data_IF_549310271824
#
_entry.id   IF_549310271824
#
_cell.length_a   1.000
_cell.length_b   1.000
_cell.length_c   1.000
_cell.angle_alpha   90.00
_cell.angle_beta   90.00
_cell.angle_gamma   90.00
#
_symmetry.space_group_name_H-M   'P 1'
#
loop_
_entity.id
_entity.type
_entity.pdbx_description
1 polymer ?
#
# COMPACT_ATOMS: atom_id res chain seq x y z
N UNK A 1 1.57 -16.05 17.26
CA UNK A 1 2.87 -14.51 17.64
C UNK A 1 3.99 -14.85 16.95
N UNK A 2 3.52 -13.48 16.07
CA UNK A 2 4.94 -13.56 15.26
C UNK A 2 5.49 -12.14 15.60
N UNK A 3 7.01 -12.21 15.78
CA UNK A 3 8.48 -11.54 16.66
C UNK A 3 8.66 -10.56 15.33
N UNK A 4 9.14 -9.40 15.58
CA UNK A 4 9.87 -8.35 14.41
C UNK A 4 11.06 -9.28 14.08
N UNK A 5 11.92 -9.53 14.48
CA UNK A 5 13.36 -10.75 13.96
C UNK A 5 11.91 -11.65 12.94
N UNK A 6 11.07 -12.12 13.00
CA UNK A 6 10.80 -13.12 12.03
C UNK A 6 10.39 -12.65 10.85
N UNK A 7 9.76 -11.24 11.14
CA UNK A 7 9.31 -9.85 9.76
C UNK A 7 10.21 -8.95 9.31
N UNK A 8 11.43 -8.97 9.67
CA UNK A 8 12.38 -8.56 9.26
C UNK A 8 13.26 -8.99 8.01
N UNK A 9 13.37 -10.48 7.81
CA UNK A 9 13.13 -11.00 7.05
C UNK A 9 12.84 -10.70 5.64
N UNK A 10 12.01 -10.08 5.94
CA UNK A 10 11.05 -10.03 4.29
C UNK A 10 11.12 -8.36 4.01
N UNK A 11 12.15 -8.12 2.97
CA UNK A 11 11.91 -6.68 2.18
C UNK A 11 10.20 -7.00 1.38
N UNK A 12 9.99 -5.58 2.60
CA UNK A 12 8.90 -5.33 1.71
C UNK A 12 8.38 -4.01 2.54
N UNK A 13 7.89 -2.87 1.04
CA UNK A 13 7.52 -1.66 1.43
C UNK A 13 6.32 -1.47 2.27
N UNK A 14 5.37 -2.69 2.35
CA UNK A 14 4.14 -2.53 3.32
C UNK A 14 4.54 -3.63 3.85
N UNK A 15 3.98 -3.01 5.35
CA UNK A 15 4.41 -4.17 6.52
C UNK A 15 3.47 -5.71 6.61
N UNK A 16 2.24 -5.12 5.80
CA UNK A 16 0.99 -6.05 5.68
C UNK A 16 1.70 -7.23 4.34
N UNK A 17 2.39 -7.41 3.80
CA UNK A 17 3.34 -8.28 2.85
C UNK A 17 4.03 -8.97 3.72
N UNK A 18 5.12 -8.61 4.82
CA UNK A 18 5.61 -9.04 5.37
C UNK A 18 4.72 -10.44 6.09
N UNK A 19 3.74 -10.09 6.54
CA UNK A 19 2.58 -11.45 7.08
C UNK A 19 2.69 -12.68 6.41
N UNK A 20 2.83 -12.25 5.22
CA UNK A 20 2.75 -13.62 3.71
C UNK A 20 3.11 -14.74 4.68
N UNK A 21 2.39 -16.10 4.59
CA UNK A 21 3.16 -17.17 5.33
C UNK A 21 3.79 -16.78 6.47
N UNK A 22 3.75 -16.24 7.40
CA UNK A 22 4.56 -16.04 8.75
C UNK A 22 3.55 -16.03 9.81
N UNK A 23 2.32 -15.75 9.92
CA UNK A 23 1.03 -15.71 10.96
C UNK A 23 0.60 -16.60 11.05
N UNK A 24 0.06 -18.26 12.17
CA UNK A 24 -0.75 -19.12 11.59
C UNK A 24 -2.36 -18.75 11.28
N UNK A 25 -3.02 -18.99 10.58
CA UNK A 25 -4.54 -18.91 10.53
C UNK A 25 -4.46 -17.14 10.41
N UNK A 26 -3.37 -16.86 9.69
CA UNK A 26 -3.68 -15.03 8.90
C UNK A 26 -3.77 -15.66 7.28
N UNK A 27 -4.54 -15.44 6.72
CA UNK A 27 -4.22 -15.75 4.92
C UNK A 27 -3.82 -14.46 4.00
N UNK A 28 -3.03 -13.97 3.73
CA UNK A 28 -2.26 -12.88 3.15
C UNK A 28 -2.11 -12.84 1.46
N UNK A 29 -3.20 -11.66 1.04
CA UNK A 29 -3.16 -11.77 -0.43
C UNK A 29 -2.79 -10.77 -0.87
N UNK A 30 -1.57 -10.63 -1.56
CA UNK A 30 -0.57 -9.24 -2.17
C UNK A 30 -1.39 -8.99 -3.19
N UNK A 31 -2.61 -8.39 -3.54
CA UNK A 31 -3.15 -7.22 -4.62
C UNK A 31 -2.42 -6.98 -5.71
N UNK A 32 -1.49 -5.85 -5.55
CA UNK A 32 -0.72 -5.13 -6.44
C UNK A 32 0.90 -4.77 -6.28
N UNK A 33 1.68 -5.00 -7.16
CA UNK A 33 2.90 -4.82 -7.26
C UNK A 33 3.26 -2.89 -6.80
N UNK A 34 2.43 -2.26 -7.18
CA UNK A 34 3.01 -0.78 -7.04
C UNK A 34 3.09 -0.49 -5.27
N UNK A 35 4.25 0.94 -5.21
CA UNK A 35 5.00 0.54 -4.14
C UNK A 35 4.16 1.09 -2.84
N UNK A 36 3.01 2.16 -3.15
CA UNK A 36 1.97 2.96 -2.71
C UNK A 36 0.71 2.25 -2.54
N UNK A 37 0.13 1.15 -3.56
CA UNK A 37 -1.14 0.45 -3.16
C UNK A 37 -0.84 -0.83 -3.07
N UNK A 38 0.68 -1.33 -2.07
CA UNK A 38 0.79 -2.83 -1.97
C UNK A 38 0.44 -3.37 -0.53
N UNK A 39 -0.91 -2.67 -0.28
CA UNK A 39 -1.71 -3.21 0.60
C UNK A 39 -2.19 -4.95 0.55
N UNK A 40 -1.53 -5.33 1.60
CA UNK A 40 -2.22 -6.96 1.62
C UNK A 40 -3.50 -6.90 1.54
N UNK A 41 -4.25 -8.06 1.06
CA UNK A 41 -5.64 -8.38 1.59
C UNK A 41 -5.44 -9.44 2.64
N UNK A 42 -6.29 -9.41 3.65
CA UNK A 42 -6.04 -10.17 5.08
C UNK A 42 -7.05 -10.46 5.27
N UNK A 43 -7.15 -12.24 5.87
CA UNK A 43 -8.17 -13.04 6.18
C UNK A 43 -7.59 -13.53 6.76
N UNK A 44 -8.51 -14.01 7.84
CA UNK A 44 -8.59 -14.95 9.08
C UNK A 44 -9.60 -16.03 9.04
N UNK A 45 -8.50 -17.02 9.14
CA UNK A 45 -9.57 -18.46 8.57
C UNK A 45 -10.35 -18.62 7.47
N UNK A 46 -9.91 -17.90 6.31
CA UNK A 46 -10.64 -17.67 5.34
C UNK A 46 -11.42 -17.14 5.21
N UNK A 47 -11.80 -17.23 4.13
CA UNK A 47 -13.61 -16.37 3.35
C UNK A 47 -14.68 -16.51 4.35
N UNK A 48 -14.97 -15.85 5.56
CA UNK A 48 -16.68 -16.18 6.21
C UNK A 48 -17.61 -15.63 5.97
N UNK A 49 -17.44 -14.88 5.10
CA UNK A 49 -18.40 -14.22 5.07
C UNK A 49 -18.49 -13.31 3.28
N UNK A 50 -19.22 -13.20 2.77
CA UNK A 50 -19.77 -12.32 1.27
C UNK A 50 -19.57 -10.73 1.54
N UNK A 51 -20.17 -10.50 2.88
CA UNK A 51 -20.27 -8.79 2.98
C UNK A 51 -18.55 -8.30 3.19
N UNK A 52 -18.31 -7.36 4.58
CA UNK A 52 -17.12 -7.09 4.95
C UNK A 52 -16.25 -8.48 5.55
N UNK A 53 -14.94 -8.51 4.67
CA UNK A 53 -13.92 -9.81 4.60
C UNK A 53 -12.96 -9.58 5.42
N UNK A 54 -12.30 -8.28 5.84
CA UNK A 54 -11.20 -7.78 6.66
C UNK A 54 -11.42 -7.99 8.22
N UNK A 55 -10.32 -8.43 8.28
CA UNK A 55 -10.02 -8.18 10.25
C UNK A 55 -9.57 -7.05 10.44
N UNK A 56 -10.34 -6.83 11.98
CA UNK A 56 -10.17 -6.01 12.31
C UNK A 56 -8.71 -5.26 13.02
N UNK A 57 -7.85 -4.46 12.58
CA UNK A 57 -7.10 -4.20 13.10
C UNK A 57 -6.11 -3.20 13.74
N UNK A 58 -5.81 -3.74 14.66
CA UNK A 58 -5.11 -3.20 16.06
C UNK A 58 -3.68 -2.71 16.48
N UNK A 59 -3.12 -1.33 16.45
CA UNK A 59 -2.18 -0.87 16.68
C UNK A 59 -1.92 -0.22 18.09
N UNK A 60 -1.10 -0.82 18.71
CA UNK A 60 -1.39 -0.87 20.14
C UNK A 60 -3.11 -0.72 21.18
N UNK A 61 -3.81 -1.55 20.11
CA UNK A 61 -5.14 -1.30 20.74
C UNK A 61 -6.35 -0.02 20.13
N UNK A 62 -5.82 0.37 19.23
CA UNK A 62 -6.47 1.76 18.36
C UNK A 62 -6.49 0.87 16.82
N UNK A 63 -7.65 0.75 16.14
CA UNK A 63 -8.24 0.91 14.99
C UNK A 63 -7.47 1.39 14.11
N UNK A 64 -6.51 0.67 13.78
CA UNK A 64 -5.33 2.23 12.26
C UNK A 64 -4.90 1.24 11.11
N UNK A 65 -4.50 1.35 10.66
CA UNK A 65 -3.96 0.92 9.14
C UNK A 65 -2.30 0.21 9.44
N UNK A 66 -2.37 -1.05 9.30
CA UNK A 66 -0.89 -1.64 9.50
C UNK A 66 0.39 -0.42 8.30
N UNK A 67 -0.22 -0.41 7.09
CA UNK A 67 0.30 0.27 5.94
C UNK A 67 0.97 1.51 6.82
N UNK A 68 0.49 2.24 7.37
CA UNK A 68 1.07 3.47 7.98
C UNK A 68 2.48 2.65 8.91
N UNK A 69 2.73 2.10 9.30
CA UNK A 69 3.54 1.67 10.22
C UNK A 69 5.05 1.14 9.08
N UNK A 70 6.01 0.82 10.08
CA UNK A 70 7.30 -0.03 9.09
C UNK A 70 7.55 -1.16 9.96
N UNK A 71 8.14 -1.58 9.19
CA UNK A 71 8.13 -3.55 9.57
C UNK A 71 9.52 -3.19 11.31
N UNK A 72 10.32 -2.19 10.81
CA UNK A 72 11.44 -1.63 11.89
C UNK A 72 10.71 -1.43 13.21
N UNK A 73 9.34 -0.78 13.70
CA UNK A 73 8.76 -0.43 14.93
C UNK A 73 7.64 -1.22 15.05
N UNK A 74 7.68 -2.69 14.68
CA UNK A 74 6.44 -3.70 15.00
C UNK A 74 7.69 -4.68 16.44
N UNK A 75 6.72 -4.52 17.23
CA UNK A 75 7.41 -5.54 18.33
C UNK A 75 6.45 -7.34 17.98
N UNK A 76 5.70 -6.99 17.52
CA UNK A 76 4.78 -8.04 17.50
C UNK A 76 3.32 -7.90 16.62
N UNK A 77 3.14 -9.51 16.09
CA UNK A 77 1.92 -9.31 15.51
C UNK A 77 0.95 -10.99 16.41
N UNK A 78 0.21 -10.78 16.54
CA UNK A 78 -1.19 -11.65 17.14
C UNK A 78 -2.28 -11.69 16.34
N UNK A 79 -2.57 -12.80 16.19
CA UNK A 79 -3.90 -12.62 15.80
C UNK A 79 -4.97 -13.89 16.63
N UNK A 80 -5.52 -12.76 17.27
CA UNK A 80 -6.86 -13.29 17.69
C UNK A 80 -7.97 -13.73 17.35
N UNK A 81 -8.31 -15.40 17.39
CA UNK A 81 -9.26 -15.77 16.40
C UNK A 81 -10.33 -16.33 17.23
N UNK A 82 -10.05 -16.60 18.48
CA UNK A 82 -11.41 -17.09 19.50
C UNK A 82 -11.64 -16.31 20.50
N UNK A 83 -13.63 -17.18 20.63
CA UNK A 83 -14.73 -15.66 20.62
C UNK A 83 -14.35 -15.22 22.08
N UNK A 84 -13.78 -15.82 23.15
CA UNK A 84 -13.37 -14.81 24.14
C UNK A 84 -12.63 -13.56 23.71
N UNK A 85 -11.55 -13.98 23.16
CA UNK A 85 -10.55 -12.61 22.96
C UNK A 85 -11.38 -11.60 22.18
N UNK A 86 -12.27 -12.12 21.06
CA UNK A 86 -13.23 -11.72 20.15
C UNK A 86 -14.13 -10.43 21.01
N UNK A 87 -14.49 -10.79 22.02
CA UNK A 87 -15.38 -10.68 22.33
C UNK A 87 -15.49 -8.95 23.43
N UNK A 88 -14.26 -9.00 23.59
CA UNK A 88 -13.83 -7.11 23.67
C UNK A 88 -14.04 -6.57 22.33
N UNK A 89 -14.18 -6.86 21.34
CA UNK A 89 -14.43 -6.05 20.26
C UNK A 89 -15.35 -5.62 19.59
N UNK A 90 -16.55 -6.75 20.20
CA UNK A 90 -17.94 -7.31 19.52
C UNK A 90 -18.29 -7.11 18.59
N UNK A 91 -18.86 -6.64 17.48
CA UNK A 91 -19.59 -7.26 15.96
C UNK A 91 -18.63 -6.93 14.82
N UNK A 92 -17.46 -6.06 15.35
CA UNK A 92 -16.09 -5.41 14.57
C UNK A 92 -15.30 -6.25 14.60
N UNK A 93 -15.35 -7.45 15.47
CA UNK A 93 -14.29 -8.59 16.01
C UNK A 93 -14.55 -9.78 15.15
N UNK A 94 -15.77 -9.54 14.50
CA UNK A 94 -16.08 -10.68 13.83
C UNK A 94 -15.77 -11.57 12.70
N UNK A 95 -15.17 -11.14 11.81
CA UNK A 95 -13.76 -11.84 11.61
C UNK A 95 -12.31 -11.88 11.74
N UNK A 96 -12.35 -12.04 12.96
CA UNK A 96 -11.32 -11.80 13.74
C UNK A 96 -10.29 -10.21 14.22
N UNK A 97 -9.19 -10.63 14.51
CA UNK A 97 -8.57 -9.78 14.65
C UNK A 97 -6.81 -9.35 15.02
N UNK A 98 -6.11 -8.80 14.43
CA UNK A 98 -5.18 -8.75 13.79
C UNK A 98 -4.50 -7.67 14.78
N UNK A 99 -3.96 -8.21 16.49
CA UNK A 99 -3.28 -6.77 16.81
C UNK A 99 -2.01 -6.69 16.66
N UNK A 100 -1.49 -5.28 16.51
CA UNK A 100 0.51 -5.21 16.25
C UNK A 100 0.42 -4.76 17.71
N UNK A 101 1.72 -4.61 18.28
CA UNK A 101 2.24 -4.24 19.01
C UNK A 101 3.58 -3.40 18.47
N UNK A 102 3.35 -2.01 19.10
CA UNK A 102 4.54 -1.71 18.84
C UNK A 102 6.07 -1.62 19.96
N UNK A 103 7.51 -1.63 19.48
CA UNK A 103 8.58 -1.32 20.10
C UNK A 103 8.62 -0.36 21.08
N UNK A 104 8.41 -0.68 22.14
CA UNK A 104 8.56 0.23 23.59
C UNK A 104 9.89 0.44 23.91
N UNK A 105 10.22 1.20 25.05
CA UNK A 105 12.19 1.27 25.91
C UNK A 105 12.00 0.33 26.58
N UNK A 106 12.99 0.34 27.00
CA UNK A 106 13.54 -1.11 28.08
C UNK A 106 14.78 -0.10 29.04
N UNK A 107 14.19 -1.17 30.39
CA UNK A 107 14.98 -0.36 31.34
C UNK A 107 16.46 -0.68 31.04
N UNK A 108 17.73 -0.11 30.69
CA UNK A 108 18.95 0.00 30.62
C UNK A 108 19.53 1.11 29.93
N UNK A 109 21.44 0.71 29.64
CA UNK A 109 21.73 1.75 28.99
C UNK A 109 20.78 2.02 27.40
N UNK A 110 21.41 3.62 26.88
CA UNK A 110 20.82 3.43 25.50
C UNK A 110 21.08 2.66 24.56
N UNK A 111 20.34 1.86 24.02
CA UNK A 111 20.70 0.84 22.58
C UNK A 111 20.81 1.94 21.38
N UNK A 112 21.60 1.93 20.30
CA UNK A 112 20.96 2.95 19.15
C UNK A 112 21.61 1.97 17.98
N UNK A 113 20.21 1.66 17.08
CA UNK A 113 20.63 1.10 15.94
C UNK A 113 19.89 1.40 15.09
N UNK A 114 20.98 1.17 13.77
CA UNK A 114 20.91 2.23 12.22
C UNK A 114 20.94 0.61 11.35
N UNK A 115 19.71 1.00 10.32
CA UNK A 115 19.47 -0.03 9.63
C UNK A 115 19.77 0.96 8.55
N UNK A 116 20.39 0.03 6.96
CA UNK A 116 20.10 0.48 5.35
C UNK A 116 20.12 -0.44 4.98
N UNK A 117 19.06 -0.66 4.03
CA UNK A 117 18.65 -1.42 3.02
C UNK A 117 18.37 -0.66 1.82
N UNK A 118 19.24 -1.43 0.64
CA UNK A 118 19.17 -1.18 -0.68
C UNK A 118 18.57 -2.31 -0.89
N UNK A 119 16.88 -2.27 -2.29
CA UNK A 119 16.43 -3.15 -2.37
C UNK A 119 16.49 -3.08 -4.01
N UNK A 120 16.46 -4.27 -4.97
CA UNK A 120 16.52 -4.20 -6.29
C UNK A 120 15.79 -5.04 -6.57
N UNK A 121 14.34 -4.79 -7.64
CA UNK A 121 13.23 -5.70 -7.85
C UNK A 121 13.10 -6.19 -9.08
N UNK A 122 13.36 -7.19 -9.74
CA UNK A 122 12.85 -7.35 -11.17
C UNK A 122 11.51 -7.85 -10.99
N UNK A 123 10.94 -7.62 -12.64
CA UNK A 123 9.84 -8.89 -12.85
C UNK A 123 9.86 -10.17 -12.81
N UNK A 124 9.22 -10.80 -12.13
CA UNK A 124 9.30 -12.48 -12.26
C UNK A 124 8.90 -12.95 -13.58
N UNK A 125 8.28 -12.66 -14.52
CA UNK A 125 7.52 -12.81 -15.66
C UNK A 125 7.19 -11.42 -15.96
N UNK A 126 7.26 -11.11 -17.36
CA UNK A 126 6.46 -10.48 -18.35
C UNK A 126 5.78 -11.00 -19.00
N UNK A 127 4.83 -10.65 -20.37
CA UNK A 127 3.83 -11.37 -20.98
C UNK A 127 4.80 -11.22 -22.32
N UNK A 128 5.33 -12.71 -23.02
CA UNK A 128 5.82 -12.61 -24.48
C UNK A 128 4.80 -12.03 -25.29
N UNK A 129 5.19 -10.89 -26.19
CA UNK A 129 4.05 -10.70 -27.31
C UNK A 129 5.07 -10.86 -28.41
N UNK A 130 4.21 -11.35 -29.62
CA UNK A 130 4.44 -11.52 -31.22
C UNK A 130 5.33 -10.36 -31.86
N UNK A 131 6.03 -10.57 -32.65
CA UNK A 131 6.66 -9.63 -33.49
C UNK A 131 5.70 -8.83 -34.66
N UNK A 132 5.85 -7.92 -35.41
CA UNK A 132 5.08 -7.13 -35.98
C UNK A 132 4.80 -7.89 -36.98
N UNK A 133 5.77 -8.77 -37.53
CA UNK A 133 5.42 -9.64 -38.69
C UNK A 133 4.42 -10.54 -38.53
N UNK A 134 4.86 -11.31 -36.99
CA UNK A 134 3.93 -12.52 -36.58
C UNK A 134 2.71 -11.96 -36.96
N UNK A 135 2.31 -11.26 -35.56
CA UNK A 135 0.95 -9.90 -36.01
C UNK A 135 0.33 -10.36 -37.30
N UNK A 136 1.25 -9.47 -37.96
CA UNK A 136 0.34 -9.11 -39.38
C UNK A 136 -0.01 -10.72 -40.05
N UNK A 137 1.03 -11.50 -40.09
CA UNK A 137 0.92 -12.50 -40.90
C UNK A 137 -0.79 -12.99 -39.81
N UNK A 138 -0.57 -13.24 -38.95
CA UNK A 138 -2.00 -14.21 -38.02
C UNK A 138 -3.22 -13.22 -38.21
N UNK A 139 -3.04 -11.76 -38.62
CA UNK A 139 -4.29 -10.84 -38.68
C UNK A 139 -4.82 -11.31 -40.04
N UNK A 140 -3.87 -11.61 -41.23
CA UNK A 140 -4.35 -11.89 -42.54
C UNK A 140 -4.68 -13.21 -42.54
N UNK A 141 -4.08 -14.09 -41.55
CA UNK A 141 -5.24 -15.45 -41.75
C UNK A 141 -6.06 -15.84 -41.10
N UNK A 142 -6.37 -15.14 -40.47
CA UNK A 142 -7.66 -14.62 -39.32
C UNK A 142 -8.97 -14.06 -40.34
N UNK A 143 -8.35 -13.01 -40.97
CA UNK A 143 -9.26 -12.11 -42.20
C UNK A 143 -9.71 -13.23 -42.97
N UNK A 144 -8.80 -14.03 -43.33
CA UNK A 144 -8.93 -15.20 -44.82
C UNK A 144 -10.05 -15.95 -44.07
N UNK A 145 -9.99 -16.91 -43.05
CA UNK A 145 -10.72 -17.57 -42.24
C UNK A 145 -12.31 -16.59 -42.20
N UNK A 146 -12.43 -15.80 -42.25
CA UNK A 146 -13.29 -15.06 -42.05
C UNK A 146 -14.30 -14.33 -43.39
N UNK A 147 -13.58 -14.98 -44.84
CA UNK A 147 -13.93 -14.89 -45.75
C UNK A 147 -13.82 -13.47 -45.87
N UNK A 148 -12.85 -12.40 -45.21
CA UNK A 148 -12.20 -11.27 -45.74
C UNK A 148 -11.22 -10.99 -46.22
N UNK A 149 -10.86 -9.62 -46.94
CA UNK A 149 -9.68 -9.64 -47.71
C UNK A 149 -8.43 -9.46 -46.62
N UNK A 150 -7.58 -9.76 -47.38
CA UNK A 150 -6.42 -9.52 -45.89
C UNK A 150 -5.85 -7.80 -45.31
N UNK A 151 -5.42 -7.51 -44.78
CA UNK A 151 -5.04 -6.30 -44.35
C UNK A 151 -3.92 -5.91 -45.06
N UNK A 152 -2.54 -6.78 -44.82
CA UNK A 152 -1.69 -6.50 -45.24
C UNK A 152 -1.02 -7.05 -46.67
N UNK A 153 -0.74 -6.48 -47.64
CA UNK A 153 0.15 -7.10 -49.03
C UNK A 153 1.19 -8.24 -48.82
N UNK A 154 1.67 -8.77 -49.56
CA UNK A 154 2.59 -9.67 -49.50
C UNK A 154 3.97 -8.47 -49.31
N UNK A 155 3.89 -7.75 -50.31
CA UNK A 155 4.89 -6.01 -49.87
C UNK A 155 4.93 -5.65 -49.06
N UNK A 156 4.00 -5.41 -48.20
CA UNK A 156 3.90 -5.31 -46.53
C UNK A 156 4.70 -6.25 -45.32
N UNK A 157 4.18 -7.37 -45.92
CA UNK A 157 4.62 -8.25 -44.69
C UNK A 157 6.09 -8.65 -45.21
N UNK A 158 6.63 -8.42 -46.27
CA UNK A 158 8.14 -8.55 -46.35
C UNK A 158 8.54 -7.36 -45.94
N UNK A 159 7.71 -6.05 -45.64
CA UNK A 159 8.52 -4.74 -45.40
C UNK A 159 8.78 -5.23 -43.60
N UNK A 160 7.11 -5.72 -42.86
CA UNK A 160 7.63 -6.34 -41.55
C UNK A 160 8.90 -7.21 -41.32
N UNK A 161 8.82 -8.73 -42.11
CA UNK A 161 9.88 -9.01 -41.90
C UNK A 161 11.19 -8.68 -42.38
N UNK A 162 11.72 -8.08 -43.13
CA UNK A 162 12.76 -7.44 -43.41
C UNK A 162 13.29 -5.47 -42.48
N UNK A 163 12.53 -5.35 -41.48
CA UNK A 163 12.05 -4.49 -40.99
C UNK A 163 12.43 -2.92 -41.68
N UNK A 164 12.11 -3.18 -42.83
CA UNK A 164 12.36 -1.91 -43.73
C UNK A 164 11.02 -0.84 -43.37
N UNK A 165 11.13 0.52 -43.67
CA UNK A 165 10.38 1.33 -43.62
C UNK A 165 9.34 1.66 -41.69
N UNK A 166 10.45 1.55 -40.80
CA UNK A 166 9.90 1.28 -39.23
C UNK A 166 8.86 2.33 -38.51
N UNK A 167 8.52 3.51 -39.23
CA UNK A 167 7.83 4.26 -39.04
C UNK A 167 6.18 3.79 -39.77
N UNK A 168 6.22 2.97 -40.53
CA UNK A 168 4.99 2.50 -41.70
C UNK A 168 4.85 0.82 -40.98
N UNK A 169 5.74 -0.12 -40.78
CA UNK A 169 5.98 -1.44 -40.59
C UNK A 169 6.28 -1.57 -39.63
N UNK A 170 5.84 -0.98 -37.90
CA UNK A 170 6.78 -1.51 -37.23
C UNK A 170 7.27 -2.32 -36.22
N UNK A 171 7.85 -2.83 -35.64
CA UNK A 171 8.28 -3.76 -34.68
C UNK A 171 8.64 -3.65 -33.17
N UNK A 172 7.65 -3.52 -32.48
CA UNK A 172 7.86 -2.62 -31.32
C UNK A 172 7.72 -3.40 -29.94
N UNK A 173 8.58 -3.64 -29.48
CA UNK A 173 8.71 -4.00 -27.86
C UNK A 173 7.98 -3.05 -27.04
N UNK A 174 6.98 -3.06 -26.73
CA UNK A 174 6.39 -2.19 -25.70
C UNK A 174 6.23 -2.42 -24.37
N UNK A 175 6.87 -3.62 -24.09
CA UNK A 175 7.20 -3.74 -22.66
C UNK A 175 8.74 -3.58 -22.23
N UNK A 176 9.29 -3.56 -23.40
CA UNK A 176 10.73 -3.93 -23.46
C UNK A 176 10.91 -2.11 -22.99
N UNK A 177 10.15 -0.96 -24.15
CA UNK A 177 10.07 0.28 -23.94
C UNK A 177 9.84 0.75 -22.91
N UNK A 178 8.40 0.52 -21.95
CA UNK A 178 7.92 1.06 -21.25
C UNK A 178 8.20 0.56 -19.86
N UNK A 179 9.34 -0.83 -19.45
CA UNK A 179 9.99 -1.33 -18.52
C UNK A 179 11.44 -1.37 -18.15
N UNK A 180 11.92 -0.52 -17.17
CA UNK A 180 12.99 -0.74 -16.73
C UNK A 180 13.56 -2.30 -16.14
N UNK A 181 14.89 -2.79 -16.30
CA UNK A 181 15.28 -4.16 -16.08
C UNK A 181 14.90 -3.92 -14.33
N UNK A 182 14.82 -3.20 -13.83
CA UNK A 182 15.30 -3.28 -12.35
C UNK A 182 14.59 -1.73 -11.54
N UNK A 183 13.82 -2.08 -10.69
CA UNK A 183 13.23 -1.17 -9.72
C UNK A 183 14.02 -1.09 -8.86
N UNK A 184 14.60 0.05 -7.86
CA UNK A 184 15.29 0.78 -7.11
C UNK A 184 14.57 1.18 -5.95
N UNK A 185 14.99 0.15 -4.77
CA UNK A 185 14.17 0.77 -3.03
C UNK A 185 15.29 1.09 -2.25
N UNK A 186 15.61 2.44 -1.37
CA UNK A 186 16.08 2.09 -0.33
C UNK A 186 15.36 2.55 0.99
N UNK A 187 16.29 1.88 2.47
CA UNK A 187 15.26 2.24 3.38
C UNK A 187 16.33 2.30 4.10
N UNK A 188 16.02 3.30 4.82
CA UNK A 188 16.96 3.99 6.14
C UNK A 188 15.95 3.94 7.45
N UNK A 189 16.69 2.92 8.42
CA UNK A 189 16.15 3.24 9.62
C UNK A 189 17.31 3.38 10.80
N UNK A 190 16.77 4.56 11.76
CA UNK A 190 16.95 5.00 13.14
C UNK A 190 16.38 4.98 14.22
N UNK A 191 17.10 3.73 15.37
CA UNK A 191 16.28 4.26 16.59
C UNK A 191 17.12 3.96 17.36
N UNK A 192 16.66 4.36 18.19
CA UNK A 192 17.21 4.56 20.15
C UNK A 192 16.36 4.13 20.97
N UNK A 193 16.93 3.01 22.19
CA UNK A 193 15.94 2.67 22.93
C UNK A 193 16.65 2.79 24.69
N UNK A 194 16.12 3.22 25.56
CA UNK A 194 16.64 2.73 26.36
C UNK A 194 15.67 3.58 27.79
N UNK A 195 16.17 3.47 28.85
CA UNK A 195 15.53 4.09 30.37
C UNK A 195 15.88 3.48 31.43
N UNK A 196 15.71 4.24 32.23
CA UNK A 196 15.30 3.73 33.79
C UNK A 196 14.36 3.29 34.27
N UNK A 197 14.02 2.78 35.55
CA UNK A 197 12.94 2.37 36.40
C UNK A 197 11.62 3.28 36.23
N UNK A 198 12.02 4.97 36.12
CA UNK A 198 11.16 5.90 36.19
C UNK A 198 10.71 5.91 34.71
N UNK A 199 11.52 6.00 33.28
CA UNK A 199 10.86 6.91 32.46
C UNK A 199 11.56 5.80 31.52
N UNK A 200 11.16 5.35 30.65
CA UNK A 200 11.62 4.46 29.28
C UNK A 200 11.10 5.12 28.21
N UNK A 201 12.11 4.97 27.04
CA UNK A 201 11.74 5.47 26.03
C UNK A 201 12.61 4.78 24.54
N UNK A 202 11.20 5.16 23.59
CA UNK A 202 12.02 3.98 22.31
C UNK A 202 11.54 5.50 21.16
N UNK A 203 12.65 5.80 20.31
CA UNK A 203 12.45 6.58 19.19
C UNK A 203 12.72 6.11 17.83
N UNK A 204 12.10 6.76 16.68
CA UNK A 204 12.42 6.23 15.40
C UNK A 204 12.08 7.37 14.46
N UNK A 205 13.14 7.15 13.67
CA UNK A 205 13.25 7.82 12.33
C UNK A 205 13.54 6.74 11.32
N UNK A 206 12.34 6.62 10.50
CA UNK A 206 12.40 5.83 9.02
C UNK A 206 12.05 6.63 7.97
N UNK A 207 13.07 6.64 6.64
CA UNK A 207 12.56 7.03 5.49
C UNK A 207 12.88 5.89 4.40
N UNK A 208 11.72 5.63 3.92
CA UNK A 208 11.84 4.51 2.75
C UNK A 208 11.91 5.47 1.46
N UNK A 209 12.48 5.13 0.13
CA UNK A 209 12.21 5.83 -1.58
C UNK A 209 12.47 4.30 -1.83
N UNK A 210 10.89 4.21 -3.09
CA UNK A 210 10.75 3.55 -3.81
C UNK A 210 10.79 3.71 -5.08
N UNK A 211 11.25 3.57 -6.38
CA UNK A 211 11.09 3.80 -7.28
C UNK A 211 10.62 2.66 -8.51
N UNK A 212 9.49 3.19 -8.92
CA UNK A 212 8.68 1.64 -10.04
C UNK A 212 9.76 1.21 -10.41
N UNK A 213 9.23 0.33 -11.84
CA UNK A 213 9.36 0.00 -12.74
C UNK A 213 9.40 0.50 -14.25
N UNK A 214 8.57 1.25 -14.07
CA UNK A 214 8.16 2.22 -15.42
C UNK A 214 9.89 2.87 -15.77
N UNK A 215 9.91 2.93 -17.13
CA UNK A 215 10.83 3.76 -17.55
C UNK A 215 10.91 5.20 -17.00
N UNK A 216 11.89 6.35 -17.10
CA UNK A 216 11.59 7.69 -16.71
C UNK A 216 11.88 8.03 -18.89
N UNK A 217 11.38 9.03 -18.51
CA UNK A 217 11.42 9.72 -19.63
C UNK A 217 11.62 10.82 -19.73
N UNK A 218 12.92 11.22 -20.04
CA UNK A 218 13.43 12.84 -20.37
C UNK A 218 12.70 13.32 -21.32
N UNK A 219 11.45 13.40 -21.55
CA UNK A 219 10.45 14.32 -22.61
C UNK A 219 10.52 15.53 -22.10
N UNK A 220 10.14 15.32 -20.91
CA UNK A 220 9.86 17.17 -20.31
C UNK A 220 11.17 17.51 -18.99
N UNK A 221 11.43 18.45 -19.57
CA UNK A 221 12.40 18.90 -18.07
C UNK A 221 11.94 19.41 -17.33
N UNK A 222 10.49 19.66 -16.98
CA UNK A 222 9.90 20.36 -16.23
C UNK A 222 9.34 19.43 -15.35
N UNK A 223 9.25 18.94 -15.68
CA UNK A 223 8.69 17.31 -14.42
C UNK A 223 8.47 16.22 -14.36
N UNK A 224 8.59 14.99 -13.56
CA UNK A 224 8.71 13.53 -13.80
C UNK A 224 7.83 13.22 -13.60
N UNK A 225 7.42 11.99 -14.80
CA UNK A 225 6.58 11.03 -14.78
C UNK A 225 6.76 9.79 -14.29
N UNK A 226 8.37 9.43 -13.23
CA UNK A 226 8.79 8.24 -12.87
C UNK A 226 7.76 7.99 -11.66
N UNK A 227 7.58 7.01 -11.75
CA UNK A 227 6.80 6.08 -10.43
C UNK A 227 7.61 5.91 -9.68
N UNK A 228 7.56 6.50 -7.99
CA UNK A 228 8.12 7.27 -7.36
C UNK A 228 6.98 6.81 -5.88
N UNK A 229 7.73 6.55 -4.74
CA UNK A 229 7.03 6.54 -3.77
C UNK A 229 8.43 6.58 -2.37
N UNK A 230 7.73 7.70 -1.54
CA UNK A 230 8.78 8.11 -0.65
C UNK A 230 7.91 8.22 0.81
N UNK A 231 8.31 8.12 2.19
CA UNK A 231 8.09 7.70 3.35
C UNK A 231 8.21 8.02 4.55
N UNK A 232 8.04 8.99 5.25
CA UNK A 232 8.96 9.08 6.46
C UNK A 232 8.13 8.89 8.08
N UNK A 233 8.77 7.83 8.54
CA UNK A 233 8.04 7.09 9.50
C UNK A 233 8.68 8.11 10.94
N UNK A 234 8.06 8.81 11.42
CA UNK A 234 8.82 9.40 13.17
C UNK A 234 7.80 8.57 14.18
N UNK A 235 8.26 8.04 14.93
CA UNK A 235 7.82 7.38 16.03
C UNK A 235 8.24 7.31 17.66
N UNK A 236 7.79 8.04 18.59
CA UNK A 236 8.02 8.10 19.94
C UNK A 236 7.07 7.16 20.87
N UNK A 237 7.53 6.39 21.71
CA UNK A 237 7.03 6.15 22.52
C UNK A 237 7.89 5.84 24.12
N UNK A 238 6.99 6.40 25.05
CA UNK A 238 7.47 6.90 26.76
C UNK A 238 6.32 6.06 27.29
N UNK A 239 7.39 5.50 28.02
CA UNK A 239 7.11 4.45 29.21
C UNK A 239 6.79 5.89 30.54
N UNK A 240 6.44 6.03 31.47
CA UNK A 240 6.47 6.73 32.82
C UNK A 240 5.79 6.18 34.06
N UNK A 241 6.46 5.90 35.07
CA UNK A 241 5.95 5.56 36.16
C UNK A 241 5.78 6.75 36.89
N UNK A 242 4.91 7.08 36.86
CA UNK A 242 4.65 8.49 37.57
C UNK A 242 4.56 8.22 39.25
N UNK A 243 3.77 7.42 39.52
CA UNK A 243 4.27 6.89 41.09
C UNK A 243 4.38 5.46 41.26
N UNK A 244 4.29 4.23 42.33
CA UNK A 244 4.78 3.51 42.51
C UNK A 244 3.30 2.49 41.97
N UNK A 245 1.77 3.07 41.72
CA UNK A 245 0.88 2.84 41.24
C UNK A 245 0.35 2.87 40.14
N UNK A 246 0.91 3.89 39.65
CA UNK A 246 0.71 4.80 37.99
C UNK A 246 1.55 4.34 37.34
N UNK A 247 1.20 3.95 36.14
CA UNK A 247 2.04 4.27 34.86
C UNK A 247 1.14 5.01 34.08
N UNK A 248 1.95 5.71 32.92
CA UNK A 248 1.54 6.81 32.08
C UNK A 248 2.11 6.45 30.75
N UNK A 249 1.39 5.69 29.90
CA UNK A 249 2.34 5.47 28.58
C UNK A 249 1.65 6.71 27.62
N UNK A 250 2.77 6.69 26.77
CA UNK A 250 2.81 8.32 25.48
C UNK A 250 3.06 7.45 24.26
N UNK A 251 2.33 7.62 23.35
CA UNK A 251 3.02 7.24 22.08
C UNK A 251 2.30 7.98 20.57
N UNK A 252 2.98 8.57 19.77
CA UNK A 252 3.05 9.50 19.08
C UNK A 252 3.89 8.59 17.52
N UNK A 253 2.84 8.99 16.56
CA UNK A 253 3.58 8.33 15.39
C UNK A 253 3.24 9.51 14.38
N UNK A 254 3.68 10.34 13.78
CA UNK A 254 4.12 11.12 12.47
C UNK A 254 4.21 9.85 11.00
N UNK A 255 3.48 10.20 10.03
CA UNK A 255 3.61 9.33 8.68
C UNK A 255 3.71 10.06 8.47
N UNK A 256 4.27 10.57 6.87
CA UNK A 256 4.75 11.26 5.51
C UNK A 256 4.26 11.07 4.26
N UNK A 257 3.96 10.41 3.72
CA UNK A 257 4.37 9.67 2.04
C UNK A 257 4.02 10.88 1.41
N UNK A 258 4.71 10.89 0.05
CA UNK A 258 4.54 10.90 -1.46
C UNK A 258 4.48 10.12 -2.26
N UNK A 259 3.84 10.25 -3.21
CA UNK A 259 3.72 9.22 -4.16
C UNK A 259 3.89 10.47 -5.47
N UNK A 260 4.25 9.70 -6.88
CA UNK A 260 4.54 10.58 -8.07
C UNK A 260 4.44 9.68 -8.85
N UNK A 261 3.24 10.02 -10.22
CA UNK A 261 3.34 8.74 -10.82
C UNK A 261 2.83 9.66 -12.49
N UNK A 262 2.88 8.74 -13.78
CA UNK A 262 2.69 9.64 -14.58
C UNK A 262 0.98 9.81 -14.49
N UNK A 263 0.01 10.80 -15.88
CA UNK A 263 -0.50 11.65 -15.87
C UNK A 263 -1.68 10.62 -15.81
N UNK A 264 -1.42 9.26 -16.65
CA UNK A 264 -2.29 8.26 -17.46
C UNK A 264 -2.53 7.54 -15.54
N UNK A 265 -3.75 6.91 -15.21
CA UNK A 265 -4.11 5.94 -14.51
C UNK A 265 -2.66 4.47 -15.11
N UNK A 266 -2.70 3.43 -14.20
CA UNK A 266 -1.36 2.67 -14.59
C UNK A 266 -2.29 1.38 -15.00
N UNK A 267 -3.77 1.16 -14.71
CA UNK A 267 -4.42 0.24 -15.46
C UNK A 267 -4.74 0.57 -16.67
N UNK A 268 -4.55 1.86 -17.05
CA UNK A 268 -4.51 2.33 -18.79
C UNK A 268 -2.99 2.04 -19.30
N UNK A 269 -1.81 2.61 -18.75
CA UNK A 269 -0.86 2.20 -19.00
C UNK A 269 -0.48 0.84 -19.06
N UNK A 270 -0.51 -0.50 -18.53
CA UNK A 270 -0.82 -1.72 -18.88
C UNK A 270 -2.25 -2.40 -19.39
N UNK A 271 -3.13 -1.81 -19.44
CA UNK A 271 -4.34 -2.33 -20.28
C UNK A 271 -3.75 -2.15 -21.47
N UNK A 272 -2.71 -0.85 -21.76
CA UNK A 272 -2.24 -0.31 -23.24
C UNK A 272 -1.46 -1.24 -23.94
N UNK A 273 -0.31 -1.79 -22.89
CA UNK A 273 0.64 -2.21 -23.36
C UNK A 273 0.08 -3.85 -23.58
N UNK A 274 -0.50 -4.54 -22.81
CA UNK A 274 -1.51 -5.75 -23.85
C UNK A 274 -2.04 -5.69 -24.37
N UNK A 275 -2.67 -4.52 -24.93
CA UNK A 275 -4.23 -4.61 -26.18
C UNK A 275 -3.24 -4.02 -27.52
N UNK A 276 -2.11 -3.09 -27.58
CA UNK A 276 -1.27 -2.80 -28.29
C UNK A 276 -0.54 -3.32 -29.01
N UNK A 277 -1.01 -4.21 -30.33
CA UNK A 277 -0.19 -5.25 -31.10
C UNK A 277 1.47 -4.02 -31.46
N UNK A 278 2.40 -5.25 -31.03
CA UNK A 278 3.66 -4.55 -31.46
C UNK A 278 3.93 -3.86 -33.13
N UNK A 279 2.99 -4.60 -34.11
CA UNK A 279 2.90 -3.84 -35.50
C UNK A 279 2.27 -3.03 -35.83
N UNK A 280 1.59 -2.28 -35.17
CA UNK A 280 0.40 -1.31 -35.33
C UNK A 280 1.02 0.41 -35.75
N UNK A 281 1.64 0.39 -35.13
CA UNK A 281 2.21 1.73 -34.99
C UNK A 281 3.60 1.80 -34.41
N UNK A 282 4.54 3.07 -34.56
CA UNK A 282 5.86 3.09 -33.86
C UNK A 282 5.48 3.82 -32.72
N UNK A 283 6.63 4.04 -32.02
CA UNK A 283 6.37 4.57 -30.36
C UNK A 283 6.64 6.36 -31.02
N UNK A 284 7.38 6.76 -31.83
CA UNK A 284 6.78 7.75 -32.77
C UNK A 284 6.85 7.73 -34.11
N UNK A 285 6.45 8.53 -34.85
CA UNK A 285 6.37 8.41 -36.19
C UNK A 285 8.11 9.60 -36.37
N UNK A 286 8.10 9.33 -37.47
CA UNK A 286 9.53 10.93 -38.46
C UNK A 286 9.34 11.96 -37.76
N UNK A 287 8.00 12.62 -37.26
CA UNK A 287 7.34 13.94 -37.56
C UNK A 287 7.78 13.90 -35.84
N UNK A 288 8.29 13.10 -34.65
CA UNK A 288 8.27 13.16 -33.45
C UNK A 288 7.16 13.14 -32.67
N UNK A 289 5.98 12.96 -33.37
CA UNK A 289 4.45 12.81 -33.12
C UNK A 289 3.94 11.23 -32.98
N UNK A 290 3.41 11.11 -31.29
CA UNK A 290 3.34 9.82 -30.70
C UNK A 290 2.34 9.12 -32.30
N UNK A 291 2.74 7.90 -32.27
CA UNK A 291 2.22 6.73 -32.98
C UNK A 291 1.20 6.64 -32.52
N UNK A 292 -0.28 6.54 -33.80
CA UNK A 292 -1.53 6.25 -33.07
C UNK A 292 -2.32 5.82 -34.27
N UNK A 293 -3.36 5.26 -33.90
CA UNK A 293 -4.36 4.48 -35.05
C UNK A 293 -6.08 4.76 -34.68
N UNK A 294 -7.05 4.51 -35.40
CA UNK A 294 -8.16 5.13 -35.20
C UNK A 294 -8.59 3.96 -34.09
N UNK A 295 -7.93 2.70 -33.94
CA UNK A 295 -8.63 1.98 -33.20
C UNK A 295 -8.26 1.87 -32.05
N UNK A 296 -6.58 1.70 -31.88
CA UNK A 296 -5.65 2.20 -30.97
C UNK A 296 -5.05 3.50 -30.40
N UNK A 297 -5.78 4.36 -30.01
CA UNK A 297 -5.65 5.76 -29.10
C UNK A 297 -4.75 5.72 -28.39
N UNK A 298 -4.01 5.08 -27.75
CA UNK A 298 -3.34 5.15 -26.28
C UNK A 298 -2.22 4.23 -26.50
N UNK A 299 -1.12 4.83 -26.73
CA UNK A 299 0.42 4.80 -27.45
C UNK A 299 0.83 4.16 -25.65
N UNK A 300 1.40 3.18 -25.45
CA UNK A 300 1.58 3.21 -24.29
C UNK A 300 2.76 4.12 -23.48
N UNK A 301 3.97 4.44 -24.20
CA UNK A 301 4.50 5.18 -23.78
C UNK A 301 4.25 6.69 -23.65
N UNK A 302 3.13 7.26 -24.91
CA UNK A 302 2.64 8.44 -24.80
C UNK A 302 1.42 8.64 -23.17
N UNK A 303 1.31 7.32 -22.64
CA UNK A 303 0.72 7.20 -21.40
C UNK A 303 1.36 7.55 -20.53
N UNK A 304 2.84 6.86 -20.67
CA UNK A 304 3.88 7.29 -19.91
C UNK A 304 4.14 8.48 -19.50
N UNK A 305 4.67 9.12 -20.63
CA UNK A 305 5.40 10.38 -20.87
C UNK A 305 4.37 11.85 -21.74
N UNK A 306 4.08 11.47 -22.47
CA UNK A 306 3.02 12.27 -23.10
C UNK A 306 1.78 13.14 -22.01
N UNK A 307 1.46 12.57 -21.25
CA UNK A 307 -0.02 12.94 -20.35
C UNK A 307 0.46 13.61 -19.15
N UNK A 308 0.88 13.97 -18.90
CA UNK A 308 1.47 14.49 -17.72
C UNK A 308 1.66 14.08 -16.79
N UNK A 309 1.84 14.41 -15.14
CA UNK A 309 2.00 13.87 -13.73
C UNK A 309 0.75 14.04 -12.84
N UNK A 310 0.54 13.23 -11.74
CA UNK A 310 0.15 13.23 -10.58
C UNK A 310 0.90 12.97 -9.86
N UNK A 311 0.40 13.56 -8.72
CA UNK A 311 1.22 13.70 -7.13
C UNK A 311 0.15 13.65 -6.25
N UNK A 312 0.44 12.83 -4.96
CA UNK A 312 -0.27 12.78 -4.04
C UNK A 312 0.65 13.15 -2.37
N UNK A 313 0.29 13.37 -1.58
CA UNK A 313 0.44 13.48 -0.82
C UNK A 313 -0.27 12.86 0.93
N UNK A 314 0.23 12.07 1.72
CA UNK A 314 -0.71 11.73 2.61
C UNK A 314 0.08 11.99 3.74
N UNK A 315 -0.74 12.12 5.01
CA UNK A 315 -0.30 12.93 6.38
C UNK A 315 -1.10 12.27 7.33
N UNK A 316 -0.63 11.41 8.14
CA UNK A 316 -1.22 10.70 9.31
C UNK A 316 -0.50 11.39 10.49
N UNK A 317 -1.51 11.71 11.70
CA UNK A 317 -0.75 11.81 12.77
C UNK A 317 -1.61 11.42 13.80
N UNK A 318 -0.81 10.13 14.70
CA UNK A 318 -1.58 9.29 15.74
C UNK A 318 -0.66 9.50 17.07
N UNK A 319 -1.88 10.17 18.12
CA UNK A 319 -1.12 10.66 19.17
C UNK A 319 -2.17 9.63 20.61
N UNK A 320 -1.48 9.36 21.21
CA UNK A 320 -1.90 7.86 22.90
C UNK A 320 -1.23 8.16 23.70
N UNK A 321 -2.23 8.25 24.47
CA UNK A 321 -1.98 7.95 26.06
C UNK A 321 -3.23 7.29 26.71
N UNK A 322 -2.14 6.42 27.49
CA UNK A 322 -2.82 5.26 28.53
C UNK A 322 -2.28 5.28 29.81
N UNK A 323 -2.97 5.54 30.60
CA UNK A 323 -2.77 5.74 31.91
C UNK A 323 -3.75 4.43 32.78
N UNK A 324 -2.55 3.59 33.68
CA UNK A 324 -2.71 2.55 34.18
C UNK A 324 -2.83 3.39 35.86
N UNK A 325 -3.83 2.30 36.48
CA UNK A 325 -3.73 2.77 37.94
C UNK A 325 -3.62 1.28 38.45
N UNK A 326 -2.61 1.13 39.77
CA UNK A 326 -3.11 -0.61 40.37
C UNK A 326 -4.51 0.50 41.60
N UNK A 327 -5.20 -0.45 41.85
CA UNK A 327 -6.09 -0.08 42.75
C UNK A 327 -6.32 -0.98 43.92
N UNK A 328 -4.91 -1.92 44.18
CA UNK A 328 -4.33 -3.31 44.82
C UNK A 328 -4.58 -2.94 46.37
N UNK A 329 -4.56 -1.51 46.95
CA UNK A 329 -4.37 -0.89 48.41
C UNK A 329 -6.37 -0.98 48.42
N UNK A 330 -7.15 -0.61 47.55
CA UNK A 330 -8.33 -0.66 47.83
C UNK A 330 -8.93 -2.32 47.71
N UNK A 331 -8.63 -2.91 46.78
CA UNK A 331 -9.16 -4.60 46.70
C UNK A 331 -7.96 -4.94 45.90
N UNK A 332 -7.29 -6.18 46.56
CA UNK A 332 -6.29 -7.37 45.73
C UNK A 332 -7.05 -7.53 44.44
N UNK A 333 -6.14 -7.02 42.98
CA UNK A 333 -6.27 -7.77 42.16
C UNK A 333 -6.93 -6.49 41.33
N UNK A 334 -6.98 -5.49 42.06
CA UNK A 334 -8.66 -4.49 41.33
C UNK A 334 -7.39 -3.73 40.48
N UNK A 335 -7.40 -3.43 39.20
CA UNK A 335 -7.05 -1.73 38.27
C UNK A 335 -7.77 -1.46 37.75
N UNK A 336 -7.61 0.09 37.03
CA UNK A 336 -7.85 0.58 36.79
C UNK A 336 -6.93 1.28 35.14
N UNK A 337 -7.83 1.26 34.49
CA UNK A 337 -6.78 2.08 33.05
C UNK A 337 -7.99 3.04 31.66
N UNK A 338 -7.31 4.19 31.74
CA UNK A 338 -8.07 5.55 30.80
C UNK A 338 -7.14 5.34 29.60
N UNK A 339 -7.71 4.90 28.50
CA UNK A 339 -6.92 5.20 26.97
C UNK A 339 -7.27 6.32 26.25
N UNK A 340 -6.88 7.09 25.12
CA UNK A 340 -6.73 8.75 24.98
C UNK A 340 -5.92 8.05 23.45
N UNK A 341 -7.33 7.97 22.66
CA UNK A 341 -6.38 7.90 20.85
C UNK A 341 -6.97 9.55 20.41
N UNK A 342 -5.99 10.04 19.37
CA UNK A 342 -6.37 11.12 18.79
C UNK A 342 -5.47 11.14 17.42
N UNK A 343 -6.44 10.62 16.51
CA UNK A 343 -5.53 10.14 15.04
C UNK A 343 -6.36 11.35 14.01
N UNK A 344 -5.22 11.83 13.36
CA UNK A 344 -5.61 12.90 12.07
C UNK A 344 -4.83 12.41 10.51
N UNK A 345 -5.61 11.85 9.85
CA UNK A 345 -5.22 11.57 8.23
C UNK A 345 -5.79 12.69 7.29
N UNK A 346 -4.79 13.32 6.77
CA UNK A 346 -5.03 14.04 5.44
C UNK A 346 -4.54 13.38 3.98
N UNK A 347 -5.14 13.20 2.95
CA UNK A 347 -4.77 12.89 1.93
C UNK A 347 -4.92 14.04 0.92
N UNK A 348 -3.79 14.53 0.05
CA UNK A 348 -4.04 15.43 -1.06
C UNK A 348 -3.75 14.81 -2.82
N UNK A 349 -4.19 15.07 -3.30
CA UNK A 349 -3.90 14.75 -4.93
C UNK A 349 -3.61 15.82 -5.89
N UNK A 350 -2.76 16.26 -6.66
CA UNK A 350 -2.39 17.50 -7.22
C UNK A 350 -2.09 16.91 -9.04
N UNK A 351 -3.01 16.99 -9.74
CA UNK A 351 -2.50 16.38 -11.24
C UNK A 351 -2.59 17.65 -12.05
N UNK A 352 -1.81 17.33 -13.11
CA UNK A 352 -1.68 18.27 -14.36
C UNK A 352 -1.48 16.94 -15.39
N UNK A 353 -2.39 17.08 -16.10
CA UNK A 353 -2.56 16.00 -17.09
C UNK A 353 -3.30 17.25 -18.52
N UNK A 354 -2.54 16.25 -19.90
CA UNK A 354 -3.39 17.19 -20.99
C UNK A 354 -3.18 15.66 -21.86
N UNK A 355 -4.06 16.00 -22.48
CA UNK A 355 -4.10 15.22 -23.98
C UNK A 355 -2.83 15.28 -24.97
N UNK A 356 -1.77 14.27 -25.41
CA UNK A 356 -0.85 13.86 -26.26
C UNK A 356 -1.27 14.15 -28.05
N UNK A 357 -0.86 14.58 -28.98
CA UNK A 357 -1.22 14.86 -29.91
C UNK A 357 -0.59 13.06 -30.52
N UNK A 358 -1.42 12.55 -31.72
CA UNK A 358 -0.88 11.75 -32.19
C UNK A 358 -1.65 11.03 -33.25
N UNK A 359 -0.44 11.00 -34.43
CA UNK A 359 -0.93 11.08 -35.81
C UNK A 359 -0.67 8.77 -36.03
N UNK A 360 -1.36 9.04 -37.36
CA UNK A 360 -1.16 7.95 -38.09
C UNK A 360 -0.25 7.76 -39.36
N UNK A 361 0.24 7.11 -39.50
CA UNK A 361 1.06 7.08 -41.13
C UNK A 361 0.72 5.91 -42.41
N UNK A 362 0.67 6.42 -43.38
CA UNK A 362 0.50 5.31 -44.34
C UNK A 362 1.82 5.50 -45.22
N UNK A 363 2.11 3.79 -46.23
CA UNK A 363 3.58 4.40 -46.68
C UNK A 363 2.90 4.58 -48.14
N UNK A 364 3.23 5.66 -48.72
CA UNK A 364 2.98 5.59 -50.49
C UNK A 364 3.58 4.61 -51.16
N UNK A 365 3.38 3.98 -52.05
CA UNK A 365 4.15 3.25 -52.92
C UNK A 365 3.91 3.92 -54.25
N UNK A 366 4.69 2.74 -55.28
CA UNK A 366 5.01 3.38 -56.69
C UNK A 366 4.80 4.62 -56.98
N UNK A 367 5.31 5.60 -56.12
CA UNK A 367 5.60 7.20 -56.34
C UNK A 367 4.99 7.76 -55.53
N UNK A 368 4.30 7.00 -54.94
CA UNK A 368 3.05 8.07 -54.35
C UNK A 368 3.90 8.75 -52.54
N UNK A 369 3.88 9.53 -52.01
CA UNK A 369 4.29 10.32 -51.51
C UNK A 369 3.69 9.73 -49.97
N UNK A 370 4.57 9.30 -48.71
CA UNK A 370 3.98 9.24 -47.78
C UNK A 370 3.18 9.70 -46.83
N UNK A 371 2.46 9.21 -46.25
CA UNK A 371 0.94 10.30 -45.44
C UNK A 371 1.50 9.83 -44.22
N UNK A 372 0.92 11.37 -43.67
CA UNK A 372 0.78 11.63 -41.97
C UNK A 372 -0.34 12.05 -41.98
N UNK A 373 -1.61 11.35 -40.74
CA UNK A 373 -2.74 11.93 -40.62
C UNK A 373 -2.80 12.07 -38.96
N UNK A 374 -2.99 13.36 -38.62
CA UNK A 374 -3.25 14.19 -37.28
C UNK A 374 -4.42 13.48 -37.18
N UNK A 375 -4.45 12.59 -36.06
CA UNK A 375 -5.52 12.40 -34.90
C UNK A 375 -6.59 12.54 -33.88
N UNK A 376 -5.45 13.61 -33.46
CA UNK A 376 -5.72 14.04 -32.21
C UNK A 376 -4.69 15.20 -31.54
N UNK A 377 -4.50 16.23 -31.47
CA UNK A 377 -4.12 17.87 -30.99
C UNK A 377 -3.56 17.58 -29.68
N UNK A 378 -2.66 18.28 -29.46
CA UNK A 378 -1.96 17.98 -28.06
C UNK A 378 -2.73 19.77 -27.41
N UNK A 379 -2.83 19.32 -25.95
CA UNK A 379 -4.09 20.23 -25.07
C UNK A 379 -2.53 20.62 -24.45
N UNK A 380 -2.95 22.28 -24.25
CA UNK A 380 -2.30 22.22 -22.32
C UNK A 380 -2.17 21.56 -21.42
N UNK A 381 -1.27 21.82 -20.33
CA UNK A 381 -1.52 20.88 -18.87
C UNK A 381 -2.75 22.26 -18.42
N UNK A 382 -3.82 21.06 -17.94
CA UNK A 382 -4.91 21.02 -17.01
C UNK A 382 -4.47 21.06 -15.53
N UNK A 383 -4.25 22.06 -14.62
CA UNK A 383 -4.07 21.73 -13.40
C UNK A 383 -5.70 21.29 -12.63
N UNK A 384 -5.69 20.32 -11.85
CA UNK A 384 -6.78 20.05 -10.79
C UNK A 384 -5.71 19.31 -10.00
N UNK A 385 -6.58 19.76 -8.67
CA UNK A 385 -6.36 19.56 -7.49
C UNK A 385 -7.61 18.84 -6.98
N UNK A 386 -7.47 17.86 -5.78
CA UNK A 386 -8.54 17.58 -4.92
C UNK A 386 -8.14 17.02 -3.58
N UNK A 387 -8.44 17.15 -3.02
CA UNK A 387 -8.83 17.04 -1.68
C UNK A 387 -9.04 15.36 -1.78
N UNK A 388 -8.32 14.09 -0.90
CA UNK A 388 -8.89 13.11 -0.62
C UNK A 388 -9.23 12.81 0.56
N UNK A 389 -9.37 11.83 1.00
CA UNK A 389 -10.18 11.70 2.29
C UNK A 389 -8.95 12.50 3.44
N UNK A 390 -10.11 13.37 4.41
CA UNK A 390 -9.54 13.75 5.40
C UNK A 390 -10.05 13.23 6.81
N UNK A 391 -9.85 12.80 7.41
CA UNK A 391 -10.02 11.97 9.01
C UNK A 391 -9.60 12.35 10.20
N UNK A 392 -10.64 12.62 10.65
CA UNK A 392 -10.28 12.62 12.43
C UNK A 392 -10.92 12.11 13.37
N UNK A 393 -10.18 11.00 13.94
CA UNK A 393 -10.72 10.30 14.85
C UNK A 393 -10.15 10.30 16.27
N UNK A 394 -11.22 10.28 17.19
CA UNK A 394 -11.00 10.81 18.92
C UNK A 394 -11.53 9.00 18.88
N UNK A 395 -10.71 8.45 19.79
CA UNK A 395 -11.06 7.33 20.79
C UNK A 395 -10.91 7.35 22.52
N UNK A 396 -11.86 7.24 22.94
CA UNK A 396 -11.58 6.65 24.40
C UNK A 396 -11.82 5.37 24.66
N UNK A 397 -11.29 4.56 25.59
CA UNK A 397 -11.60 3.88 26.28
C UNK A 397 -11.26 3.60 28.03
N UNK A 398 -12.19 3.25 28.41
CA UNK A 398 -12.08 3.47 30.55
C UNK A 398 -12.13 1.98 30.42
N UNK A 399 -11.56 0.98 31.43
CA UNK A 399 -11.48 0.14 31.71
C UNK A 399 -10.78 -0.31 33.15
N UNK A 400 -11.66 -1.18 33.76
CA UNK A 400 -11.42 -1.62 35.47
C UNK A 400 -11.10 -3.30 34.89
N UNK A 401 -10.54 -3.68 35.57
CA UNK A 401 -10.09 -5.07 35.76
C UNK A 401 -9.95 -5.53 37.10
N UNK A 402 -10.16 -6.63 37.23
CA UNK A 402 -10.80 -7.48 38.66
C UNK A 402 -9.94 -8.83 38.49
N UNK A 403 -8.55 -9.24 38.76
CA UNK A 403 -8.06 -10.48 39.00
C UNK A 403 -8.02 -10.71 39.82
N UNK A 404 -8.45 -11.98 40.26
CA UNK A 404 -7.95 -12.40 41.84
C UNK A 404 -8.41 -14.25 42.08
N UNK A 405 -7.49 -14.80 43.01
CA UNK A 405 -6.99 -15.92 43.24
C UNK A 405 -7.62 -16.48 44.42
N UNK A 406 -8.29 -17.34 44.37
CA UNK A 406 -9.33 -17.69 46.06
C UNK A 406 -9.19 -19.29 46.17
N UNK A 407 -8.28 -20.15 46.39
CA UNK A 407 -7.86 -21.20 46.83
C UNK A 407 -7.80 -21.75 44.97
N UNK A 408 -8.97 -22.36 45.08
CA UNK A 408 -8.97 -23.52 43.55
C UNK A 408 -9.89 -22.82 42.56
N UNK A 409 -10.01 -21.59 43.05
CA UNK A 409 -11.04 -20.54 41.68
C UNK A 409 -10.50 -19.74 41.68
N UNK A 410 -10.38 -19.12 40.56
CA UNK A 410 -9.74 -17.90 39.45
C UNK A 410 -10.92 -17.03 39.06
N UNK A 411 -11.07 -15.95 39.42
CA UNK A 411 -11.84 -14.34 38.97
C UNK A 411 -11.01 -13.82 38.35
N UNK A 412 -11.23 -13.97 36.83
CA UNK A 412 -11.00 -12.48 36.13
C UNK A 412 -12.14 -11.78 35.49
N UNK A 413 -12.32 -10.74 35.47
CA UNK A 413 -13.69 -9.60 34.94
C UNK A 413 -13.20 -8.32 34.88
N UNK A 414 -13.77 -8.35 33.57
CA UNK A 414 -13.19 -6.70 33.02
C UNK A 414 -14.55 -6.07 32.41
N UNK A 415 -14.73 -4.57 33.08
CA UNK A 415 -15.77 -3.86 32.90
C UNK A 415 -15.03 -3.35 31.78
N UNK A 416 -15.89 -2.57 30.45
CA UNK A 416 -15.06 -1.53 29.48
C UNK A 416 -16.22 -1.13 29.01
N UNK A 417 -15.81 0.35 29.05
CA UNK A 417 -16.38 1.45 28.31
C UNK A 417 -15.59 2.06 27.27
N UNK A 418 -16.24 1.98 25.75
CA UNK A 418 -15.36 2.70 25.25
C UNK A 418 -16.10 3.46 23.93
N UNK A 419 -15.94 4.28 23.62
CA UNK A 419 -16.03 5.71 22.60
C UNK A 419 -14.92 5.62 21.28
N UNK A 420 -15.80 5.63 20.04
CA UNK A 420 -14.89 5.63 19.17
C UNK A 420 -16.03 6.96 18.15
N UNK A 421 -14.90 8.01 18.11
CA UNK A 421 -15.74 8.92 17.01
C UNK A 421 -14.81 9.35 15.98
N UNK A 422 -15.34 9.10 14.96
CA UNK A 422 -14.86 9.34 13.50
C UNK A 422 -15.60 10.49 12.65
N UNK A 423 -14.70 11.85 12.64
CA UNK A 423 -15.15 12.60 11.91
C UNK A 423 -14.19 12.58 10.14
N UNK A 424 -15.04 12.42 9.05
CA UNK A 424 -14.90 13.07 7.23
C UNK A 424 -15.04 13.68 6.97
N UNK A 425 -14.46 14.46 6.48
CA UNK A 425 -14.78 15.86 5.60
C UNK A 425 -15.86 15.44 4.59
N UNK A 426 -16.79 16.12 4.79
CA UNK A 426 -18.26 16.15 3.68
C UNK A 426 -19.02 14.83 4.23
N UNK A 427 -18.95 14.40 5.22
CA UNK A 427 -19.70 13.36 5.89
C UNK A 427 -20.47 13.94 7.20
N UNK A 428 -21.37 13.05 7.43
CA UNK A 428 -21.24 12.92 9.22
C UNK A 428 -20.77 12.08 10.20
N UNK A 429 -19.85 13.06 11.22
CA UNK A 429 -19.66 12.18 11.83
C UNK A 429 -19.94 10.91 12.46
N UNK A 430 -19.24 10.06 12.52
CA UNK A 430 -19.93 8.54 12.70
C UNK A 430 -19.32 8.55 14.36
N UNK A 431 -20.30 7.64 15.33
CA UNK A 431 -19.92 7.57 16.53
C UNK A 431 -19.94 6.10 16.84
N UNK A 432 -19.43 5.03 17.41
CA UNK A 432 -19.44 4.09 18.05
C UNK A 432 -19.44 3.89 19.54
N UNK A 433 -20.16 3.45 20.38
CA UNK A 433 -20.36 3.24 21.95
C UNK A 433 -20.27 1.69 22.29
N UNK A 434 -19.65 1.21 23.33
CA UNK A 434 -19.47 0.16 23.28
C UNK A 434 -19.48 -0.41 24.74
N UNK A 435 -20.25 -1.17 25.61
CA UNK A 435 -20.31 -1.36 27.02
C UNK A 435 -20.11 -2.61 26.94
N UNK A 436 -19.38 -3.47 27.76
CA UNK A 436 -18.48 -4.46 27.74
C UNK A 436 -18.43 -5.24 29.27
N UNK A 437 -19.18 -6.51 29.34
CA UNK A 437 -18.85 -6.71 30.76
C UNK A 437 -18.03 -8.30 30.68
N UNK A 438 -17.26 -8.67 30.81
CA UNK A 438 -16.43 -10.01 30.44
C UNK A 438 -16.34 -11.21 31.77
N UNK A 439 -16.75 -11.71 31.95
CA UNK A 439 -16.22 -12.46 33.10
C UNK A 439 -15.86 -14.07 33.07
N UNK A 440 -14.96 -14.45 33.31
CA UNK A 440 -14.65 -15.58 33.04
C UNK A 440 -14.08 -16.17 34.75
N UNK A 441 -14.53 -17.19 35.19
CA UNK A 441 -14.49 -18.41 36.23
C UNK A 441 -14.09 -19.59 35.75
N UNK A 442 -12.89 -19.61 36.18
CA UNK A 442 -12.61 -21.29 36.12
C UNK A 442 -12.38 -21.55 37.32
N UNK A 443 -12.83 -22.63 37.13
CA UNK A 443 -12.20 -23.71 38.05
C UNK A 443 -10.75 -24.91 37.84
N UNK A 444 -9.75 -24.16 38.93
CA UNK A 444 -8.40 -24.74 38.93
C UNK A 444 -8.63 -26.51 39.07
N UNK A 445 -8.88 -27.04 38.17
CA UNK A 445 -8.80 -28.42 37.95
C UNK A 445 -7.68 -28.91 38.67
N UNK A 446 -6.81 -29.62 39.70
CA UNK A 446 -5.64 -30.27 40.42
C UNK A 446 -5.10 -31.22 39.21
N UNK A 447 -4.30 -30.60 38.41
CA UNK A 447 -3.77 -31.66 37.49
C UNK A 447 -3.44 -33.00 38.61
N UNK A 448 -3.80 -34.55 37.48
CA UNK A 448 -3.96 -35.66 38.25
C UNK A 448 -1.77 -35.64 37.91
N UNK A 449 -2.12 -36.40 39.69
CA UNK A 449 -0.79 -36.63 39.68
C UNK A 449 -0.32 -38.13 38.89
#
# INVERSE_FOLDING_TARGET
MVTAGQLSHKTSVNPSNSLFGSVPGLYVLQNAGSSWADGATMYVRGLGTTNSKSPLILVDGFVRSISDLTVQEIESVVVLKDAVALALYGIRGANGVVYVTTKRGKTGKPVINFNYEFNMGTPVRLPEMVDGYTYAQALNEGLKNDHLSPRYTQRELDAFRDRTYPDFYPDVDWWGEALRNHSLGQNANFSIQGGGDKVQYYAQLNYLNDQGILKPTNDNEDYSTQLKFSKLNIRTNLDIQATKTTKVQLSMLGNFSEHNRPGAQLDDIFTALYQVPSGVFPVKTKNEVWGGSTIYSNNPIALISGKGYARSQNRALYADMNIQQDLSTLTPGLSASVRVGLDSDASYWDSNTRNFAYESSVKGWDGEEDQYKNLRNESALSFSSSTGEIVRRFNFNAQLNYDRNWGLHRLNTVLLYAMDRMDRDGQNASRAYMLSLIHISEPTRPEPI
#
